data_IF_391853023582
#
_entry.id   IF_391853023582
#
_cell.length_a   1.000
_cell.length_b   1.000
_cell.length_c   1.000
_cell.angle_alpha   90.00
_cell.angle_beta   90.00
_cell.angle_gamma   90.00
#
_symmetry.space_group_name_H-M   'P 1'
#
loop_
_entity.id
_entity.type
_entity.pdbx_description
1 polymer ?
#
# COMPACT_ATOMS: atom_id res chain seq x y z
N UNK A 1 17.62 -17.48 19.17
CA UNK A 1 18.01 -18.43 18.40
C UNK A 1 17.18 -18.98 17.05
N UNK A 2 15.72 -19.82 17.68
CA UNK A 2 14.90 -20.14 16.53
C UNK A 2 14.55 -18.82 14.93
N UNK A 3 14.18 -17.46 15.28
CA UNK A 3 14.66 -16.47 14.00
C UNK A 3 15.41 -16.69 13.67
N UNK A 4 16.71 -17.07 13.84
CA UNK A 4 18.10 -16.71 13.20
C UNK A 4 18.20 -18.28 12.60
N UNK A 5 17.65 -19.33 12.61
CA UNK A 5 17.79 -20.71 12.03
C UNK A 5 16.38 -20.16 10.77
N UNK A 6 15.38 -20.11 10.99
CA UNK A 6 14.04 -19.98 10.06
C UNK A 6 14.73 -19.20 9.02
N UNK A 7 15.08 -17.90 9.37
CA UNK A 7 15.69 -16.89 8.31
C UNK A 7 16.95 -17.58 7.27
N UNK A 8 18.07 -18.29 8.11
CA UNK A 8 18.64 -18.85 7.25
C UNK A 8 18.47 -20.08 6.45
N UNK A 9 17.63 -20.88 7.06
CA UNK A 9 16.82 -21.78 6.02
C UNK A 9 16.25 -21.10 4.89
N UNK A 10 15.04 -20.22 5.29
CA UNK A 10 14.64 -19.55 4.34
C UNK A 10 15.48 -18.54 2.86
N UNK A 11 16.63 -18.39 3.50
CA UNK A 11 17.72 -17.60 2.54
C UNK A 11 18.27 -18.65 1.67
N UNK A 12 18.74 -19.61 2.37
CA UNK A 12 19.49 -21.04 1.65
C UNK A 12 18.57 -21.77 0.66
N UNK A 13 17.25 -22.01 1.12
CA UNK A 13 16.63 -22.55 0.09
C UNK A 13 16.42 -21.60 -1.10
N UNK A 14 15.45 -20.59 -1.24
CA UNK A 14 15.37 -19.65 -2.22
C UNK A 14 17.33 -19.39 -2.59
N UNK A 15 18.23 -19.23 -2.32
CA UNK A 15 19.52 -19.00 -3.42
C UNK A 15 19.90 -20.81 -4.10
N UNK A 16 19.69 -21.95 -3.10
CA UNK A 16 19.66 -22.84 -3.76
C UNK A 16 18.58 -22.77 -5.37
N UNK A 17 17.55 -22.47 -5.40
CA UNK A 17 16.27 -22.59 -5.72
C UNK A 17 16.36 -21.68 -7.30
N UNK A 18 17.37 -20.59 -6.71
CA UNK A 18 17.59 -19.27 -7.64
C UNK A 18 18.90 -19.63 -8.73
N UNK A 19 19.84 -20.46 -7.97
CA UNK A 19 20.83 -20.82 -8.76
C UNK A 19 20.51 -22.40 -9.22
N UNK A 20 19.68 -22.89 -9.09
CA UNK A 20 19.63 -24.27 -10.10
C UNK A 20 18.32 -23.66 -11.30
N UNK A 21 17.44 -22.87 -10.90
CA UNK A 21 16.93 -21.84 -11.80
C UNK A 21 17.64 -21.34 -13.03
N UNK A 22 18.32 -20.90 -12.66
CA UNK A 22 19.09 -19.75 -13.30
C UNK A 22 20.11 -20.76 -14.48
N UNK A 23 21.02 -22.52 -13.52
CA UNK A 23 21.84 -22.78 -14.62
C UNK A 23 20.82 -23.59 -15.51
N UNK A 24 19.75 -24.12 -15.21
CA UNK A 24 18.54 -25.05 -15.82
C UNK A 24 18.28 -24.18 -17.08
N UNK A 25 17.82 -22.80 -16.93
CA UNK A 25 17.54 -21.66 -18.12
C UNK A 25 18.73 -21.33 -19.16
N UNK A 26 20.23 -21.51 -18.49
CA UNK A 26 21.36 -21.70 -19.34
C UNK A 26 21.34 -22.88 -20.52
N UNK A 27 21.25 -24.15 -20.06
CA UNK A 27 21.33 -25.30 -20.06
C UNK A 27 20.16 -25.28 -21.30
N UNK A 28 18.61 -24.63 -21.05
CA UNK A 28 17.49 -24.58 -21.88
C UNK A 28 18.12 -24.01 -23.02
N UNK A 29 18.09 -22.64 -22.87
CA UNK A 29 18.99 -21.66 -24.02
C UNK A 29 19.40 -22.09 -24.90
N UNK A 30 20.84 -22.67 -24.38
CA UNK A 30 21.74 -22.95 -25.22
C UNK A 30 21.22 -24.63 -26.15
N UNK A 31 21.12 -25.67 -25.19
CA UNK A 31 20.24 -26.75 -25.94
C UNK A 31 19.18 -26.81 -27.34
N UNK A 32 18.07 -25.44 -26.71
CA UNK A 32 17.10 -25.40 -27.58
C UNK A 32 17.79 -24.47 -29.02
N UNK A 33 18.41 -23.65 -28.49
CA UNK A 33 20.06 -23.12 -29.92
C UNK A 33 20.45 -24.38 -30.82
N UNK A 34 21.26 -25.20 -30.22
CA UNK A 34 21.91 -26.04 -30.61
C UNK A 34 21.23 -27.25 -31.75
N UNK A 35 19.96 -27.40 -30.84
CA UNK A 35 19.04 -28.87 -30.98
C UNK A 35 18.02 -28.06 -31.73
N UNK A 36 17.48 -27.08 -32.00
CA UNK A 36 16.64 -26.51 -32.92
C UNK A 36 15.60 -26.79 -32.10
N UNK A 37 14.82 -26.22 -31.06
CA UNK A 37 13.83 -26.43 -30.57
C UNK A 37 13.13 -24.78 -29.96
N UNK A 38 12.58 -24.55 -30.86
CA UNK A 38 11.74 -22.60 -30.21
C UNK A 38 10.89 -22.91 -28.86
N UNK A 39 10.33 -24.37 -28.28
CA UNK A 39 9.66 -24.46 -27.08
C UNK A 39 10.80 -24.29 -26.17
N UNK A 40 11.83 -25.11 -26.18
CA UNK A 40 13.03 -25.19 -25.32
C UNK A 40 13.94 -23.75 -25.10
N UNK A 41 14.02 -23.15 -26.32
CA UNK A 41 14.60 -21.40 -25.71
C UNK A 41 13.70 -20.83 -25.47
N UNK A 42 12.11 -21.07 -25.17
CA UNK A 42 11.55 -20.28 -24.67
C UNK A 42 11.08 -20.67 -23.26
N UNK A 43 11.03 -21.73 -22.69
CA UNK A 43 11.33 -21.86 -21.16
C UNK A 43 12.63 -21.61 -20.80
N UNK A 44 13.70 -21.54 -21.57
CA UNK A 44 15.12 -21.22 -21.19
C UNK A 44 14.79 -19.63 -20.86
N UNK A 45 14.76 -18.88 -21.53
CA UNK A 45 14.20 -17.59 -21.75
C UNK A 45 13.01 -17.31 -20.49
N UNK A 46 12.25 -18.04 -20.67
CA UNK A 46 11.22 -17.78 -18.83
C UNK A 46 12.37 -18.03 -17.81
N UNK A 47 12.84 -19.36 -17.82
CA UNK A 47 13.22 -19.57 -16.28
C UNK A 47 14.80 -17.91 -16.23
N UNK A 48 15.18 -17.77 -17.19
CA UNK A 48 16.23 -16.49 -16.97
C UNK A 48 15.38 -15.38 -16.76
N UNK A 49 14.44 -15.06 -17.21
CA UNK A 49 13.37 -13.91 -17.16
C UNK A 49 13.07 -14.17 -15.55
N UNK A 50 13.25 -15.12 -14.84
CA UNK A 50 12.30 -15.40 -13.42
C UNK A 50 13.99 -15.05 -12.74
N UNK A 51 14.99 -15.48 -12.94
CA UNK A 51 16.41 -14.99 -12.80
C UNK A 51 16.67 -13.78 -12.45
N UNK A 52 16.13 -13.10 -13.37
CA UNK A 52 16.31 -11.48 -13.64
C UNK A 52 15.32 -10.56 -12.69
N UNK A 53 14.15 -10.87 -12.87
CA UNK A 53 13.17 -10.80 -11.60
C UNK A 53 13.53 -10.64 -10.39
N UNK A 54 14.19 -11.94 -9.71
CA UNK A 54 14.82 -12.33 -8.41
C UNK A 54 15.85 -11.06 -8.22
N UNK A 55 16.91 -11.14 -8.78
CA UNK A 55 17.61 -9.69 -8.91
C UNK A 55 17.44 -8.25 -8.74
N UNK A 56 15.85 -7.99 -9.58
CA UNK A 56 15.23 -7.23 -9.41
C UNK A 56 14.53 -6.84 -8.65
N UNK A 57 14.12 -7.78 -7.78
CA UNK A 57 13.11 -7.53 -6.76
C UNK A 57 14.63 -7.37 -5.26
N UNK A 58 15.58 -8.29 -5.35
CA UNK A 58 16.68 -7.78 -4.23
C UNK A 58 16.84 -6.75 -4.29
N UNK A 59 17.57 -5.99 -5.41
CA UNK A 59 17.67 -5.01 -5.86
C UNK A 59 16.45 -3.64 -5.36
N UNK A 60 15.47 -3.65 -5.92
CA UNK A 60 14.22 -3.45 -5.21
C UNK A 60 14.26 -3.10 -3.51
N UNK A 61 14.13 -4.46 -3.25
CA UNK A 61 14.21 -4.39 -1.59
C UNK A 61 15.01 -3.58 -1.23
N UNK A 62 16.68 -3.51 -1.40
CA UNK A 62 17.51 -2.90 -0.43
C UNK A 62 17.16 -1.51 -1.13
N UNK A 63 17.11 -0.92 -2.28
CA UNK A 63 16.81 0.65 -2.41
C UNK A 63 15.55 1.10 -1.71
N UNK A 64 14.41 0.16 -2.15
CA UNK A 64 13.07 0.37 -1.86
C UNK A 64 12.92 0.60 -0.33
N UNK A 65 13.57 -0.17 0.40
CA UNK A 65 13.66 -0.44 1.86
C UNK A 65 14.56 1.02 2.48
N UNK A 66 15.20 1.88 1.85
CA UNK A 66 15.50 2.96 2.29
C UNK A 66 14.64 4.04 3.00
N UNK A 67 14.45 4.50 4.33
CA UNK A 67 14.15 5.64 4.87
C UNK A 67 13.73 6.62 4.16
N UNK A 68 12.83 7.47 5.42
CA UNK A 68 12.94 8.62 4.26
C UNK A 68 13.88 9.67 4.75
N UNK A 69 14.56 10.41 3.52
CA UNK A 69 15.43 11.67 3.61
C UNK A 69 14.82 12.46 3.03
N UNK A 70 15.97 14.00 2.71
CA UNK A 70 15.56 14.98 2.70
C UNK A 70 14.70 15.26 1.57
N UNK A 71 15.05 14.39 0.03
CA UNK A 71 15.10 14.12 -1.28
C UNK A 71 13.72 13.45 -1.16
N UNK A 72 13.33 12.31 -0.39
CA UNK A 72 12.41 11.40 -0.65
C UNK A 72 11.51 11.48 1.23
N UNK A 73 11.03 12.44 1.82
CA UNK A 73 10.07 12.47 2.80
C UNK A 73 9.07 11.28 3.30
N UNK A 74 8.84 10.28 2.01
CA UNK A 74 8.13 9.32 1.99
C UNK A 74 8.65 8.49 2.16
N UNK A 75 10.14 8.51 2.23
CA UNK A 75 10.79 7.37 1.70
C UNK A 75 10.79 6.64 -0.29
N UNK A 76 11.40 5.60 -0.35
CA UNK A 76 12.16 5.37 -1.27
C UNK A 76 11.21 4.11 -1.96
N UNK A 77 10.21 3.30 -1.04
CA UNK A 77 9.43 2.07 -1.63
C UNK A 77 8.74 2.73 -3.01
N UNK A 78 8.82 3.12 -3.59
CA UNK A 78 8.24 3.68 -5.03
C UNK A 78 9.38 3.32 -6.27
N UNK A 79 10.55 3.04 -5.74
CA UNK A 79 11.71 2.58 -6.44
C UNK A 79 11.24 0.77 -6.73
N UNK A 80 10.53 0.39 -6.11
CA UNK A 80 10.35 -1.19 -6.01
C UNK A 80 8.87 -1.39 -6.86
N UNK A 81 7.89 -0.15 -6.56
CA UNK A 81 6.92 -0.10 -7.59
C UNK A 81 7.33 0.32 -9.21
N UNK A 82 8.64 0.94 -9.55
CA UNK A 82 9.27 1.31 -11.15
C UNK A 82 9.67 -0.06 -11.22
N UNK A 83 10.91 -0.79 -10.36
CA UNK A 83 11.53 -1.65 -10.86
C UNK A 83 10.65 -2.87 -11.40
N UNK A 84 9.88 -3.12 -10.90
CA UNK A 84 8.45 -4.52 -11.22
C UNK A 84 7.84 -3.38 -12.37
N UNK A 85 7.55 -2.33 -12.50
CA UNK A 85 7.26 -1.83 -13.77
C UNK A 85 7.63 -2.31 -15.19
N UNK A 86 9.23 -1.75 -15.10
CA UNK A 86 10.11 -2.16 -15.81
C UNK A 86 10.56 -3.81 -15.85
N UNK A 87 10.51 -4.65 -15.09
CA UNK A 87 10.64 -5.39 -14.90
C UNK A 87 9.37 -6.11 -16.07
N UNK A 88 8.20 -5.80 -15.52
CA UNK A 88 7.17 -5.93 -16.44
C UNK A 88 6.68 -5.86 -18.24
N UNK A 89 7.60 -4.66 -18.60
CA UNK A 89 8.14 -4.41 -19.50
C UNK A 89 8.60 -5.17 -20.52
N UNK A 90 9.63 -5.37 -20.11
CA UNK A 90 10.49 -6.35 -20.53
C UNK A 90 10.21 -7.66 -20.63
N UNK A 91 9.68 -8.07 -19.63
CA UNK A 91 8.86 -9.61 -19.67
C UNK A 91 7.85 -9.86 -20.66
N UNK A 92 7.16 -8.68 -21.42
CA UNK A 92 6.02 -8.39 -22.57
C UNK A 92 6.85 -8.17 -23.91
N UNK A 93 7.99 -7.66 -23.67
CA UNK A 93 8.76 -7.95 -25.00
C UNK A 93 9.53 -8.54 -25.61
N UNK A 94 9.91 -9.53 -24.24
CA UNK A 94 10.60 -10.87 -24.35
C UNK A 94 9.77 -12.01 -24.82
N UNK A 95 8.15 -12.20 -24.21
CA UNK A 95 7.68 -12.56 -24.33
C UNK A 95 6.65 -12.94 -25.51
N UNK A 96 6.80 -11.58 -26.13
CA UNK A 96 6.12 -11.05 -27.85
C UNK A 96 7.35 -11.13 -28.96
N UNK A 97 8.46 -11.04 -28.76
CA UNK A 97 9.70 -11.83 -29.68
C UNK A 97 9.83 -13.21 -29.96
N UNK A 98 9.57 -13.95 -28.51
CA UNK A 98 9.42 -15.14 -28.39
C UNK A 98 7.93 -15.88 -29.64
N UNK A 99 7.06 -15.30 -29.25
CA UNK A 99 6.15 -15.38 -30.03
C UNK A 99 5.56 -15.27 -31.08
N UNK A 100 6.25 -14.35 -31.60
CA UNK A 100 6.91 -13.99 -33.15
C UNK A 100 7.75 -14.58 -33.37
N UNK A 101 8.33 -15.13 -32.98
CA UNK A 101 9.59 -15.85 -33.66
C UNK A 101 8.79 -17.57 -34.02
N UNK A 102 8.23 -18.16 -32.71
CA UNK A 102 7.61 -19.45 -33.25
C UNK A 102 5.98 -19.30 -34.44
N UNK A 103 5.57 -18.00 -34.25
CA UNK A 103 4.81 -17.59 -35.17
C UNK A 103 5.25 -17.87 -36.80
N UNK A 104 6.34 -16.96 -37.10
CA UNK A 104 7.42 -16.95 -37.77
C UNK A 104 7.87 -18.32 -38.45
N UNK A 105 8.03 -19.04 -37.43
CA UNK A 105 8.88 -21.06 -38.06
C UNK A 105 7.36 -21.48 -38.29
N UNK A 106 6.20 -20.82 -38.01
CA UNK A 106 5.04 -21.68 -38.52
C UNK A 106 4.50 -21.55 -39.87
N UNK A 107 4.76 -20.52 -40.08
CA UNK A 107 4.83 -19.83 -41.54
C UNK A 107 5.57 -20.07 -42.41
N UNK A 108 6.67 -20.75 -41.94
CA UNK A 108 8.03 -20.90 -42.70
C UNK A 108 8.87 -21.80 -42.21
N UNK A 109 8.57 -23.05 -42.17
CA UNK A 109 8.19 -24.16 -41.58
C UNK A 109 10.14 -24.81 -42.15
N UNK A 110 10.95 -24.17 -41.41
CA UNK A 110 12.42 -25.07 -41.64
C UNK A 110 11.94 -26.06 -41.01
N UNK A 111 12.13 -27.14 -41.85
CA UNK A 111 11.88 -28.42 -41.98
C UNK A 111 13.19 -29.36 -40.83
N UNK A 112 13.77 -28.39 -39.88
CA UNK A 112 14.56 -28.79 -38.67
C UNK A 112 13.64 -29.75 -37.43
N UNK A 113 13.74 -31.01 -37.56
CA UNK A 113 13.26 -31.76 -36.60
C UNK A 113 14.51 -31.50 -35.16
N UNK A 114 13.63 -30.85 -34.49
CA UNK A 114 14.42 -30.43 -32.94
C UNK A 114 14.96 -31.72 -32.47
N UNK A 115 16.04 -31.55 -32.42
CA UNK A 115 17.36 -33.07 -32.08
C UNK A 115 16.80 -33.73 -30.22
N UNK A 116 17.18 -34.99 -30.44
CA UNK A 116 16.78 -35.49 -28.97
C UNK A 116 17.27 -35.36 -28.13
N UNK A 117 17.92 -34.50 -28.14
CA UNK A 117 19.05 -34.10 -26.99
C UNK A 117 18.16 -32.77 -25.56
N UNK A 118 17.43 -32.50 -26.94
CA UNK A 118 16.46 -31.00 -26.61
C UNK A 118 15.08 -31.79 -25.87
N UNK A 119 14.83 -32.61 -25.88
CA UNK A 119 13.78 -33.60 -25.17
C UNK A 119 14.56 -34.11 -23.60
N UNK A 120 15.27 -34.95 -23.45
CA UNK A 120 16.20 -34.98 -22.65
C UNK A 120 16.30 -33.56 -21.55
N UNK A 121 16.59 -32.45 -21.39
CA UNK A 121 16.81 -31.32 -20.98
C UNK A 121 15.92 -30.92 -20.77
N UNK A 122 14.42 -31.15 -21.58
CA UNK A 122 13.03 -29.97 -21.13
C UNK A 122 12.79 -31.57 -20.17
N UNK A 123 12.90 -33.19 -20.51
CA UNK A 123 12.57 -33.97 -18.88
C UNK A 123 13.22 -33.62 -18.10
N UNK A 124 14.23 -33.63 -17.70
CA UNK A 124 15.48 -32.69 -16.81
C UNK A 124 15.33 -31.50 -15.98
N UNK A 125 14.68 -31.07 -16.71
CA UNK A 125 14.38 -29.73 -16.07
C UNK A 125 13.09 -30.07 -15.06
N UNK A 126 11.73 -30.96 -15.75
CA UNK A 126 10.78 -31.11 -14.86
C UNK A 126 10.99 -31.55 -13.65
N UNK A 127 12.14 -32.66 -14.29
CA UNK A 127 12.40 -33.44 -13.09
C UNK A 127 13.39 -32.57 -12.08
N UNK A 128 14.35 -31.84 -12.22
CA UNK A 128 14.61 -30.56 -11.33
C UNK A 128 13.86 -29.58 -10.40
N UNK A 129 12.72 -29.32 -11.46
CA UNK A 129 11.66 -28.33 -10.86
C UNK A 129 10.80 -28.77 -10.04
N UNK A 130 10.37 -30.03 -10.08
CA UNK A 130 9.94 -31.20 -8.96
C UNK A 130 10.40 -31.53 -7.71
N UNK A 131 11.79 -31.58 -7.82
CA UNK A 131 12.72 -31.76 -6.50
C UNK A 131 12.73 -30.29 -5.85
N UNK A 132 12.87 -29.48 -6.38
CA UNK A 132 12.82 -27.91 -5.77
C UNK A 132 11.46 -28.13 -5.32
N UNK A 133 10.43 -28.26 -5.55
CA UNK A 133 9.31 -28.60 -4.88
C UNK A 133 8.67 -29.05 -3.93
N UNK A 134 9.55 -30.15 -4.01
CA UNK A 134 9.45 -31.17 -2.48
C UNK A 134 10.32 -30.83 -1.73
N UNK A 135 11.27 -30.19 -2.26
CA UNK A 135 12.71 -29.60 -0.94
C UNK A 135 11.84 -28.21 -0.47
N UNK A 136 11.68 -26.99 -1.11
CA UNK A 136 11.52 -25.87 -0.84
C UNK A 136 9.92 -25.85 0.00
N UNK A 137 8.99 -26.98 -0.22
CA UNK A 137 7.82 -27.36 0.38
C UNK A 137 8.20 -27.90 1.71
N UNK A 138 8.92 -29.42 1.84
CA UNK A 138 9.06 -29.28 3.07
C UNK A 138 9.80 -28.45 3.88
N UNK A 139 10.99 -27.72 3.46
CA UNK A 139 11.50 -26.68 4.84
C UNK A 139 10.79 -25.69 4.77
N UNK A 140 9.58 -25.17 3.62
CA UNK A 140 8.50 -24.17 4.07
C UNK A 140 7.59 -24.58 5.05
N UNK A 141 7.44 -26.30 5.29
CA UNK A 141 6.31 -26.70 6.26
C UNK A 141 6.79 -26.57 7.86
N UNK A 142 8.39 -27.04 7.61
CA UNK A 142 9.16 -27.04 8.61
C UNK A 142 9.40 -25.58 9.62
N UNK A 143 9.34 -24.72 8.70
CA UNK A 143 9.34 -23.85 9.37
C UNK A 143 8.51 -22.82 9.10
N UNK A 144 7.28 -23.31 8.82
CA UNK A 144 6.33 -22.66 9.19
C UNK A 144 5.97 -21.35 8.70
N UNK A 145 6.36 -21.06 7.42
CA UNK A 145 6.52 -19.96 6.06
C UNK A 145 5.47 -20.21 5.34
N UNK A 146 4.34 -19.16 5.35
CA UNK A 146 3.83 -19.34 3.44
C UNK A 146 4.22 -18.99 2.77
N UNK A 147 5.12 -17.84 2.71
CA UNK A 147 5.95 -17.64 2.07
C UNK A 147 6.80 -18.39 0.97
N UNK A 148 7.77 -19.08 1.73
CA UNK A 148 8.44 -20.80 1.34
C UNK A 148 7.52 -21.41 0.94
N UNK A 149 6.72 -21.59 1.07
CA UNK A 149 5.28 -22.83 0.85
C UNK A 149 4.81 -22.39 -0.70
N UNK A 150 4.68 -20.94 -1.34
CA UNK A 150 4.42 -19.70 -1.90
C UNK A 150 5.32 -20.36 -3.29
N UNK A 151 6.86 -20.21 -2.78
CA UNK A 151 7.75 -20.41 -3.86
C UNK A 151 7.81 -22.01 -3.95
N UNK A 152 7.70 -22.33 -3.37
CA UNK A 152 7.75 -23.94 -3.75
C UNK A 152 6.86 -24.44 -4.91
N UNK A 153 5.05 -23.37 -4.56
CA UNK A 153 4.53 -23.91 -6.24
C UNK A 153 4.84 -23.14 -7.33
N UNK A 154 5.67 -22.13 -7.20
CA UNK A 154 5.87 -21.33 -7.71
C UNK A 154 7.01 -22.42 -9.02
N UNK A 155 8.01 -22.66 -8.42
CA UNK A 155 8.34 -24.40 -8.92
C UNK A 155 7.63 -24.88 -9.50
N UNK A 156 6.44 -25.06 -9.48
CA UNK A 156 5.92 -26.31 -10.21
C UNK A 156 5.17 -25.76 -11.06
N UNK A 157 4.82 -25.00 -10.82
CA UNK A 157 4.47 -23.60 -12.00
C UNK A 157 4.84 -23.51 -13.37
N UNK A 158 6.63 -23.50 -13.23
CA UNK A 158 7.73 -23.83 -13.67
C UNK A 158 7.82 -24.85 -14.31
N UNK A 159 7.72 -25.90 -13.60
CA UNK A 159 7.36 -27.39 -14.08
C UNK A 159 6.68 -27.65 -15.04
N UNK A 160 5.21 -27.22 -15.02
CA UNK A 160 4.31 -27.42 -15.68
C UNK A 160 4.34 -26.26 -17.21
N UNK A 161 4.92 -25.28 -17.25
CA UNK A 161 5.57 -24.82 -18.60
C UNK A 161 6.59 -25.87 -18.81
N UNK A 162 7.77 -26.64 -18.42
CA UNK A 162 8.49 -27.14 -19.08
C UNK A 162 7.57 -28.51 -19.72
N UNK A 163 6.35 -29.10 -18.93
CA UNK A 163 5.53 -29.76 -19.41
C UNK A 163 4.70 -29.74 -21.13
N UNK A 164 4.42 -28.30 -21.39
CA UNK A 164 3.84 -28.00 -22.22
C UNK A 164 5.12 -27.81 -23.70
N UNK A 165 6.32 -27.39 -23.06
CA UNK A 165 7.51 -27.61 -23.96
C UNK A 165 8.24 -29.35 -24.19
N UNK A 166 7.65 -30.21 -23.30
CA UNK A 166 8.21 -31.52 -23.19
C UNK A 166 7.43 -32.06 -24.31
N UNK A 167 5.82 -31.75 -24.40
CA UNK A 167 4.76 -32.12 -24.98
C UNK A 167 4.87 -31.74 -26.29
N UNK A 168 5.14 -30.58 -26.60
CA UNK A 168 5.60 -29.85 -28.02
C UNK A 168 6.84 -30.72 -28.73
N UNK A 169 7.96 -31.22 -27.80
CA UNK A 169 8.89 -31.43 -28.23
C UNK A 169 8.63 -33.52 -28.73
N UNK A 170 8.21 -34.12 -27.59
CA UNK A 170 7.31 -35.38 -28.22
C UNK A 170 6.32 -35.50 -29.56
N UNK A 171 5.21 -34.71 -29.83
CA UNK A 171 4.70 -34.39 -30.88
C UNK A 171 5.60 -33.93 -31.94
N UNK A 172 6.81 -33.01 -32.37
CA UNK A 172 7.43 -32.76 -32.98
C UNK A 172 8.30 -34.12 -33.47
N UNK A 173 8.81 -34.79 -32.50
CA UNK A 173 10.02 -36.31 -32.81
C UNK A 173 8.73 -37.16 -32.97
N UNK A 174 7.75 -37.10 -33.26
CA UNK A 174 6.60 -38.05 -33.89
C UNK A 174 6.62 -37.75 -34.99
N UNK A 175 6.94 -36.81 -35.89
CA UNK A 175 6.54 -36.08 -36.97
C UNK A 175 5.34 -35.03 -37.17
N UNK A 176 5.08 -34.50 -36.33
CA UNK A 176 4.26 -33.14 -35.75
C UNK A 176 4.99 -31.74 -35.61
N UNK A 177 6.11 -31.62 -36.99
CA UNK A 177 7.06 -30.78 -36.69
C UNK A 177 6.67 -29.05 -35.95
N UNK A 178 5.53 -28.88 -37.01
CA UNK A 178 4.57 -27.87 -35.80
C UNK A 178 4.74 -27.43 -34.62
N UNK A 179 4.10 -29.02 -33.50
CA UNK A 179 3.89 -28.76 -32.34
C UNK A 179 5.38 -28.20 -31.20
N UNK A 180 6.31 -28.21 -31.74
CA UNK A 180 7.05 -27.14 -30.98
C UNK A 180 6.95 -25.46 -31.32
N UNK A 181 6.69 -25.25 -32.27
CA UNK A 181 6.27 -23.86 -32.69
C UNK A 181 5.49 -23.45 -31.80
N UNK A 182 3.86 -24.64 -31.50
CA UNK A 182 2.76 -24.43 -30.71
C UNK A 182 3.15 -24.37 -29.37
N UNK A 183 4.17 -24.79 -28.97
CA UNK A 183 4.36 -24.96 -27.47
C UNK A 183 5.19 -23.49 -27.23
N UNK A 184 6.04 -23.23 -27.87
CA UNK A 184 6.62 -21.97 -27.80
C UNK A 184 5.94 -20.58 -28.11
N UNK A 185 4.86 -20.82 -28.44
CA UNK A 185 3.71 -19.75 -28.81
C UNK A 185 3.35 -19.66 -27.30
N UNK A 186 2.35 -21.01 -26.95
CA UNK A 186 1.88 -21.06 -25.43
C UNK A 186 2.78 -20.25 -24.44
N UNK A 187 3.80 -20.53 -24.37
CA UNK A 187 4.84 -20.14 -23.81
C UNK A 187 5.21 -18.81 -23.41
N UNK A 188 5.12 -17.88 -24.69
CA UNK A 188 5.35 -16.88 -25.19
C UNK A 188 4.05 -15.90 -24.19
N UNK A 189 2.79 -16.52 -24.30
CA UNK A 189 1.53 -16.16 -24.22
C UNK A 189 1.81 -16.09 -22.43
N UNK A 190 1.67 -17.30 -22.02
CA UNK A 190 2.03 -17.20 -20.74
C UNK A 190 3.33 -15.88 -19.98
N UNK A 191 4.31 -15.75 -20.34
CA UNK A 191 4.99 -15.41 -20.01
C UNK A 191 4.36 -13.28 -20.24
N UNK A 192 3.48 -13.15 -21.70
CA UNK A 192 2.89 -11.87 -21.43
C UNK A 192 2.03 -11.75 -20.82
N UNK A 193 1.51 -12.42 -20.51
CA UNK A 193 0.40 -12.94 -19.32
C UNK A 193 0.70 -12.38 -17.84
N UNK A 194 1.60 -12.99 -17.61
CA UNK A 194 2.57 -12.94 -16.48
C UNK A 194 3.05 -11.54 -16.26
N UNK A 195 4.48 -10.65 -17.22
CA UNK A 195 4.52 -9.51 -17.25
C UNK A 195 3.10 -8.14 -17.62
N UNK A 196 2.41 -8.19 -17.97
CA UNK A 196 0.68 -7.95 -18.08
C UNK A 196 0.28 -7.32 -16.75
N UNK A 197 0.05 -8.63 -15.94
CA UNK A 197 -0.14 -8.59 -14.77
C UNK A 197 0.66 -7.97 -13.75
N UNK A 198 2.08 -8.24 -13.37
CA UNK A 198 2.91 -7.44 -13.16
C UNK A 198 3.02 -6.10 -13.21
N UNK A 199 2.75 -5.10 -14.59
CA UNK A 199 2.55 -3.95 -14.64
C UNK A 199 1.73 -3.35 -14.43
N UNK A 200 0.75 -4.14 -15.09
CA UNK A 200 -0.70 -3.26 -13.75
C UNK A 200 -1.39 -3.43 -12.52
N UNK A 201 -0.17 -4.48 -12.09
CA UNK A 201 -0.19 -3.99 -10.11
C UNK A 201 0.68 -2.80 -9.82
N UNK A 202 2.20 -2.63 -10.68
CA UNK A 202 2.68 -1.36 -10.48
C UNK A 202 2.13 -0.30 -10.38
N UNK A 203 1.35 -0.10 -12.17
CA UNK A 203 1.02 1.03 -12.40
C UNK A 203 -0.60 1.29 -11.32
N UNK A 204 -1.28 0.54 -11.03
CA UNK A 204 -2.10 0.50 -9.67
C UNK A 204 -1.87 0.99 -8.40
N UNK A 205 -0.54 1.01 -8.18
CA UNK A 205 0.70 1.29 -6.55
C UNK A 205 0.56 2.77 -7.40
N UNK A 206 1.05 2.84 -8.47
CA UNK A 206 1.55 4.71 -8.97
C UNK A 206 0.62 5.49 -9.08
N UNK A 207 -0.79 5.27 -9.46
CA UNK A 207 -2.01 5.91 -9.10
C UNK A 207 -2.96 6.43 -7.70
N UNK A 208 -2.50 5.56 -6.91
CA UNK A 208 -2.85 5.32 -5.60
C UNK A 208 -3.99 4.59 -5.33
N UNK A 209 -4.08 3.79 -5.50
CA UNK A 209 -5.37 2.74 -6.37
C UNK A 209 -5.46 2.42 -4.22
N UNK A 210 -6.40 2.44 -3.65
CA UNK A 210 -7.25 2.14 -2.40
C UNK A 210 -6.53 0.47 -2.50
N UNK A 211 -6.84 0.17 -1.39
CA UNK A 211 -6.98 -1.08 -0.53
C UNK A 211 -8.21 -1.56 -1.15
N UNK A 212 -8.02 -3.22 -1.11
CA UNK A 212 -9.07 -3.95 -1.09
C UNK A 212 -10.30 -3.99 0.08
N UNK A 213 -11.83 -4.21 -0.59
CA UNK A 213 -13.02 -3.86 -0.06
C UNK A 213 -12.86 -4.48 1.64
N UNK A 214 -11.93 -5.53 1.49
CA UNK A 214 -11.97 -6.31 3.06
C UNK A 214 -10.97 -5.70 4.22
N UNK A 215 -9.78 -5.22 3.40
CA UNK A 215 -9.45 -4.12 4.31
C UNK A 215 -9.60 -2.94 4.58
N UNK A 216 -10.20 -2.29 3.99
CA UNK A 216 -11.37 -0.87 3.96
C UNK A 216 -12.00 -1.30 5.07
N UNK A 217 -12.71 -2.29 5.14
CA UNK A 217 -13.71 -2.73 6.23
C UNK A 217 -13.15 -3.24 7.39
N UNK A 218 -11.60 -3.72 7.45
CA UNK A 218 -11.31 -3.95 8.89
C UNK A 218 -10.69 -2.40 9.19
N UNK A 219 -10.23 -1.36 8.31
CA UNK A 219 -9.57 -0.05 8.69
C UNK A 219 -10.59 0.74 9.32
N UNK A 220 -11.56 0.72 8.44
CA UNK A 220 -13.05 1.76 9.33
C UNK A 220 -13.89 0.88 10.70
N UNK A 221 -13.59 -0.50 10.95
CA UNK A 221 -13.93 -1.00 12.32
C UNK A 221 -12.80 -0.82 13.30
N UNK A 222 -11.57 -0.50 12.92
CA UNK A 222 -10.70 -0.38 14.18
C UNK A 222 -11.43 1.29 13.79
N UNK A 223 -11.13 2.07 13.39
CA UNK A 223 -10.99 3.56 13.88
C UNK A 223 -12.46 3.76 14.76
N UNK A 224 -13.93 3.05 14.11
CA UNK A 224 -15.16 2.83 14.76
C UNK A 224 -15.12 2.79 15.92
N UNK A 225 -13.48 2.05 16.26
CA UNK A 225 -14.02 1.47 18.09
C UNK A 225 -13.02 2.01 18.69
N UNK A 226 -12.67 3.31 18.61
CA UNK A 226 -11.72 4.37 19.44
C UNK A 226 -12.75 5.04 19.96
N UNK A 227 -12.68 5.31 21.08
CA UNK A 227 -13.73 6.24 22.18
C UNK A 227 -13.73 7.73 21.51
N UNK A 228 -14.18 8.55 21.29
CA UNK A 228 -14.60 9.64 20.83
C UNK A 228 -14.49 9.82 19.45
N UNK A 229 -14.58 9.19 18.67
CA UNK A 229 -14.90 8.87 17.15
C UNK A 229 -16.47 8.79 17.03
N UNK A 230 -17.07 9.82 16.49
CA UNK A 230 -18.37 9.77 16.14
C UNK A 230 -19.02 9.37 15.15
N UNK A 231 -17.62 9.44 14.09
CA UNK A 231 -18.11 9.54 12.27
C UNK A 231 -17.15 9.56 11.83
N UNK A 232 -16.54 8.57 10.52
CA UNK A 232 -15.73 8.71 9.53
C UNK A 232 -15.98 9.90 8.61
N UNK A 233 -15.64 10.75 8.32
CA UNK A 233 -15.96 12.14 7.58
C UNK A 233 -15.44 11.27 6.03
N UNK A 234 -13.94 11.38 6.14
CA UNK A 234 -13.31 10.68 4.88
C UNK A 234 -12.31 9.85 5.68
N UNK A 235 -12.45 8.83 4.43
CA UNK A 235 -11.42 7.82 4.24
C UNK A 235 -10.67 7.55 3.02
N UNK A 236 -9.62 8.00 2.79
CA UNK A 236 -8.63 7.66 2.17
C UNK A 236 -7.28 6.40 1.71
N UNK A 237 -7.09 5.67 1.32
CA UNK A 237 -5.85 4.79 1.12
C UNK A 237 -4.98 4.85 0.04
N UNK A 238 -4.05 4.39 0.08
CA UNK A 238 -3.30 3.83 -0.91
C UNK A 238 -1.87 3.19 -0.82
N UNK A 239 -1.58 1.88 -1.54
CA UNK A 239 -0.31 1.32 -1.44
C UNK A 239 0.66 2.53 -1.89
N UNK A 240 2.17 1.45 -1.09
CA UNK A 240 3.50 2.24 -1.54
C UNK A 240 4.51 1.06 -1.35
N UNK A 241 5.01 0.65 -2.17
CA UNK A 241 6.30 -0.90 -1.94
C UNK A 241 5.16 -1.82 -1.01
N UNK A 242 3.91 -2.18 -1.53
CA UNK A 242 2.89 -2.60 -0.78
C UNK A 242 2.95 -3.02 1.04
N UNK A 243 3.54 -1.56 1.46
CA UNK A 243 2.51 -0.70 2.64
C UNK A 243 1.67 -0.05 2.34
N UNK A 244 0.58 -0.09 3.36
CA UNK A 244 -0.86 0.92 2.92
C UNK A 244 -0.19 2.37 4.25
N UNK A 245 -0.64 3.29 3.06
CA UNK A 245 -0.86 4.70 3.92
C UNK A 245 -2.26 4.90 4.23
N UNK A 246 -2.68 5.90 5.18
CA UNK A 246 -4.00 6.47 5.57
C UNK A 246 -4.36 7.67 5.42
N UNK A 247 -4.87 8.37 5.33
CA UNK A 247 -5.54 10.03 5.26
C UNK A 247 -6.53 9.73 5.82
N UNK A 248 -7.35 10.01 7.20
CA UNK A 248 -8.66 9.94 7.56
C UNK A 248 -8.84 10.97 8.51
N UNK A 249 -10.52 11.43 8.01
CA UNK A 249 -11.45 12.81 8.62
C UNK A 249 -12.17 11.50 9.59
N UNK A 250 -12.36 12.36 11.17
CA UNK A 250 -12.94 11.67 11.96
C UNK A 250 -13.52 13.22 12.86
N UNK A 251 -15.01 12.76 12.43
CA UNK A 251 -15.99 13.36 13.62
C UNK A 251 -15.72 13.14 15.01
N UNK A 252 -15.40 14.55 15.71
CA UNK A 252 -15.41 13.77 16.76
C UNK A 252 -16.62 15.07 17.88
N UNK A 253 -16.74 15.52 19.02
CA UNK A 253 -17.71 16.51 19.33
C UNK A 253 -16.90 17.24 19.60
N UNK A 254 -18.00 18.81 19.03
CA UNK A 254 -17.25 20.15 19.15
C UNK A 254 -16.84 20.96 20.05
N UNK A 255 -17.23 20.77 21.45
CA UNK A 255 -16.66 21.32 22.22
C UNK A 255 -15.81 20.77 23.29
N UNK A 256 -14.82 19.94 22.65
CA UNK A 256 -13.71 19.04 23.76
C UNK A 256 -12.78 20.42 22.90
N UNK A 257 -11.52 20.22 23.77
CA UNK A 257 -10.49 20.78 23.67
C UNK A 257 -9.81 20.11 22.35
N UNK A 258 -9.03 21.53 21.80
CA UNK A 258 -8.29 20.85 20.78
C UNK A 258 -7.06 19.56 20.95
N UNK A 259 -6.40 19.91 22.17
CA UNK A 259 -5.58 18.95 22.55
C UNK A 259 -6.41 17.31 23.33
N UNK A 260 -7.85 17.30 23.18
CA UNK A 260 -8.43 16.10 23.62
C UNK A 260 -8.98 15.85 22.46
N UNK A 261 -9.06 16.12 21.15
CA UNK A 261 -9.16 16.05 19.91
C UNK A 261 -8.03 15.70 19.08
N UNK A 262 -6.94 15.61 19.32
CA UNK A 262 -5.43 15.25 19.27
C UNK A 262 -5.29 13.90 20.09
N UNK A 263 -5.81 13.70 21.44
CA UNK A 263 -5.48 12.49 22.07
C UNK A 263 -6.35 11.57 21.47
N UNK A 264 -7.38 11.86 20.72
CA UNK A 264 -8.79 11.13 19.85
C UNK A 264 -7.57 10.69 18.64
N UNK A 265 -7.20 11.69 18.12
CA UNK A 265 -6.18 11.35 16.36
C UNK A 265 -5.17 10.59 17.06
N UNK A 266 -4.46 10.47 18.08
CA UNK A 266 -3.28 9.71 18.18
C UNK A 266 -3.62 8.10 18.96
N UNK A 267 -5.28 7.97 19.44
CA UNK A 267 -5.48 7.08 19.36
C UNK A 267 -6.08 6.32 17.80
N UNK A 268 -6.61 6.59 17.57
CA UNK A 268 -6.98 6.15 15.90
C UNK A 268 -5.68 5.74 15.45
N UNK A 269 -4.41 6.75 15.22
CA UNK A 269 -3.10 6.06 14.60
C UNK A 269 -2.42 4.85 15.08
N UNK A 270 -2.20 4.98 16.84
CA UNK A 270 -1.92 4.24 17.52
C UNK A 270 -2.97 2.74 17.03
N UNK A 271 -4.20 2.58 17.14
CA UNK A 271 -4.76 1.45 16.83
C UNK A 271 -4.61 1.08 15.60
N UNK A 272 -4.57 1.30 14.47
CA UNK A 272 -4.40 1.13 12.82
C UNK A 272 -2.76 0.54 13.12
N UNK A 273 -1.61 1.30 13.28
CA UNK A 273 -0.71 0.82 13.33
C UNK A 273 -0.63 -0.45 14.05
N UNK A 274 -0.75 -0.26 15.48
CA UNK A 274 -0.51 -1.37 16.15
C UNK A 274 -1.59 -2.91 15.58
N UNK A 275 -2.75 -2.98 15.13
CA UNK A 275 -3.28 -3.94 14.67
C UNK A 275 -3.60 -4.21 13.18
N UNK A 276 -3.08 -3.40 12.47
CA UNK A 276 -2.68 -3.59 11.13
C UNK A 276 -0.91 -3.86 10.51
N UNK A 277 -0.69 -4.58 10.45
CA UNK A 277 0.90 -4.30 10.53
C UNK A 277 1.34 -3.93 8.94
N UNK A 278 1.00 -4.31 8.07
CA UNK A 278 0.85 -3.10 6.36
C UNK A 278 0.74 -1.62 6.72
N UNK A 279 0.44 -1.36 7.96
CA UNK A 279 -0.10 0.29 7.88
C UNK A 279 1.39 0.61 8.18
N UNK A 280 1.70 1.99 7.21
CA UNK A 280 2.72 2.50 7.90
C UNK A 280 2.73 3.95 8.01
N UNK A 281 1.75 4.42 7.66
CA UNK A 281 1.66 5.86 7.67
C UNK A 281 0.26 6.09 8.02
N UNK A 282 -0.42 7.08 9.03
CA UNK A 282 -1.77 7.68 8.82
C UNK A 282 -1.85 8.85 9.12
N UNK A 283 -2.47 9.51 8.58
CA UNK A 283 -2.79 10.78 9.08
C UNK A 283 -4.26 11.27 9.24
N UNK A 284 -4.59 11.35 10.61
CA UNK A 284 -5.94 12.17 11.53
C UNK A 284 -6.14 13.37 11.22
N UNK A 285 -7.16 13.93 10.63
CA UNK A 285 -7.80 14.89 10.68
C UNK A 285 -8.62 15.07 11.61
N UNK A 286 -8.85 15.96 12.51
CA UNK A 286 -9.92 15.98 13.98
C UNK A 286 -11.37 16.94 13.13
N UNK A 287 -12.15 16.44 12.85
CA UNK A 287 -13.38 17.67 12.38
C UNK A 287 -14.62 17.34 13.36
N UNK A 288 -14.85 19.14 13.88
CA UNK A 288 -15.57 19.12 14.80
C UNK A 288 -16.89 19.09 14.31
N UNK A 289 -17.30 19.53 13.15
CA UNK A 289 -18.44 19.17 12.32
C UNK A 289 -18.69 18.32 10.86
N UNK A 290 -19.58 18.59 9.81
CA UNK A 290 -19.42 17.31 9.17
C UNK A 290 -19.35 18.95 8.14
N UNK A 291 -18.07 18.87 7.32
CA UNK A 291 -17.76 20.32 6.31
C UNK A 291 -17.56 19.66 4.65
N UNK A 292 -17.62 18.29 4.70
CA UNK A 292 -17.26 17.50 3.17
C UNK A 292 -17.53 18.36 2.18
N UNK A 293 -18.65 18.83 1.80
CA UNK A 293 -19.41 19.68 0.84
C UNK A 293 -18.88 21.11 0.98
N UNK A 294 -18.87 21.86 1.97
CA UNK A 294 -18.95 23.19 2.36
C UNK A 294 -18.32 23.57 3.61
N UNK A 295 -17.00 24.70 3.59
CA UNK A 295 -16.96 25.33 4.78
C UNK A 295 -17.63 26.06 5.23
N UNK A 296 -19.03 25.97 6.26
CA UNK A 296 -19.83 26.76 6.51
C UNK A 296 -19.30 27.92 6.95
N UNK A 297 -18.28 28.17 7.80
CA UNK A 297 -17.57 29.19 8.55
C UNK A 297 -16.17 30.09 8.29
N UNK A 298 -16.02 29.74 6.89
CA UNK A 298 -15.23 30.71 6.42
C UNK A 298 -15.37 32.05 6.27
N UNK A 299 -16.79 32.34 6.03
CA UNK A 299 -17.22 34.05 5.57
C UNK A 299 -16.99 34.42 7.09
N UNK A 300 -17.08 33.95 8.62
CA UNK A 300 -17.23 34.65 9.77
C UNK A 300 -15.68 35.11 9.79
N UNK A 301 -15.62 36.12 10.70
CA UNK A 301 -14.06 37.23 11.72
C UNK A 301 -13.39 36.49 12.33
N UNK A 302 -12.21 36.67 12.26
CA UNK A 302 -11.30 35.56 12.58
C UNK A 302 -11.35 36.13 13.94
N UNK A 303 -10.34 35.40 14.61
CA UNK A 303 -9.97 36.12 16.38
C UNK A 303 -9.32 36.82 16.19
N UNK A 304 -8.76 37.73 15.88
CA UNK A 304 -8.01 38.95 15.59
C UNK A 304 -9.22 40.14 15.28
N UNK A 305 -9.56 39.91 14.54
CA UNK A 305 -11.10 40.84 14.33
C UNK A 305 -11.86 40.95 15.07
N UNK A 306 -12.55 39.80 16.19
CA UNK A 306 -13.19 39.56 17.13
C UNK A 306 -12.50 40.33 18.48
N UNK A 307 -11.52 39.98 18.17
CA UNK A 307 -10.63 40.96 19.62
C UNK A 307 -10.27 42.21 19.69
N UNK A 308 -9.94 42.69 18.49
CA UNK A 308 -10.24 44.26 18.40
C UNK A 308 -11.65 45.13 18.36
N UNK A 309 -12.20 44.49 18.13
CA UNK A 309 -14.06 44.74 17.82
C UNK A 309 -15.12 44.78 19.13
N UNK A 310 -14.62 43.44 19.68
CA UNK A 310 -15.99 43.00 20.51
C UNK A 310 -15.00 42.90 21.73
N UNK A 311 -13.77 42.14 21.98
CA UNK A 311 -13.51 41.10 22.93
C UNK A 311 -12.87 41.95 23.93
N UNK A 312 -11.48 42.95 23.58
CA UNK A 312 -10.76 43.92 24.20
C UNK A 312 -11.85 45.02 24.24
N UNK A 313 -12.99 45.68 24.00
CA UNK A 313 -13.65 46.38 24.34
C UNK A 313 -14.67 46.07 25.03
N UNK A 314 -14.79 45.15 25.14
CA UNK A 314 -15.80 44.39 26.81
C UNK A 314 -14.65 44.36 27.30
N UNK A 315 -13.80 43.40 27.76
CA UNK A 315 -12.84 43.26 28.89
C UNK A 315 -12.61 44.42 29.08
N UNK A 316 -11.79 45.24 28.24
CA UNK A 316 -11.89 47.11 29.03
C UNK A 316 -13.25 47.88 29.97
N UNK A 317 -14.51 47.19 29.69
CA UNK A 317 -15.80 47.76 29.89
C UNK A 317 -15.77 46.77 31.38
N UNK A 318 -15.52 45.33 31.24
CA UNK A 318 -15.56 44.57 32.11
C UNK A 318 -14.76 43.89 32.38
N UNK A 319 -14.00 44.00 33.72
CA UNK A 319 -12.26 43.58 33.66
C UNK A 319 -12.22 42.39 34.34
N UNK A 320 -13.28 41.94 34.52
CA UNK A 320 -13.71 40.60 35.14
C UNK A 320 -13.93 39.34 34.40
N UNK A 321 -13.56 39.91 33.50
CA UNK A 321 -13.42 38.95 31.93
C UNK A 321 -12.31 38.68 31.55
N UNK A 322 -11.73 37.22 32.28
CA UNK A 322 -10.55 36.95 32.18
C UNK A 322 -9.93 36.27 30.36
N UNK A 323 -10.48 35.10 29.85
CA UNK A 323 -10.57 34.52 29.09
C UNK A 323 -11.97 34.29 27.82
N UNK A 324 -11.41 34.17 26.88
CA UNK A 324 -12.74 34.02 26.19
C UNK A 324 -12.20 32.74 24.87
N UNK A 325 -13.38 31.78 24.62
CA UNK A 325 -13.14 30.61 23.42
C UNK A 325 -14.10 30.82 22.45
N UNK A 326 -13.60 30.84 21.24
CA UNK A 326 -14.55 30.99 20.03
C UNK A 326 -14.69 29.98 19.79
N UNK A 327 -15.66 29.04 18.84
CA UNK A 327 -16.20 28.31 18.65
C UNK A 327 -17.30 28.50 17.22
N UNK A 328 -16.39 27.95 15.97
CA UNK A 328 -16.84 28.59 14.67
C UNK A 328 -17.53 26.94 14.39
N UNK A 329 -18.80 26.99 14.26
CA UNK A 329 -20.41 25.61 14.33
C UNK A 329 -21.20 26.83 13.37
N UNK A 330 -21.47 25.21 12.39
CA UNK A 330 -22.93 25.69 11.78
C UNK A 330 -22.83 26.83 11.15
N UNK A 331 -21.91 27.50 10.61
CA UNK A 331 -22.06 28.76 9.93
C UNK A 331 -21.94 30.01 11.18
N UNK A 332 -21.92 29.77 11.98
CA UNK A 332 -22.07 30.45 12.77
C UNK A 332 -20.81 30.85 14.47
N UNK A 333 -21.00 31.83 15.05
CA UNK A 333 -20.04 32.08 15.80
C UNK A 333 -20.70 31.67 17.59
N UNK A 334 -20.19 31.12 18.27
CA UNK A 334 -20.65 30.56 19.58
C UNK A 334 -19.13 31.69 20.71
N UNK A 335 -19.45 32.32 21.61
CA UNK A 335 -18.54 32.82 22.10
C UNK A 335 -18.70 31.85 23.75
N UNK A 336 -17.88 31.51 24.36
CA UNK A 336 -17.24 31.70 25.86
C UNK A 336 -16.76 32.51 26.64
N UNK A 337 -17.03 33.11 27.47
CA UNK A 337 -16.40 34.24 28.25
C UNK A 337 -16.30 33.85 29.62
N UNK A 338 -14.82 33.70 29.87
CA UNK A 338 -15.11 33.07 31.28
C UNK A 338 -14.72 34.37 31.89
N UNK A 339 -15.00 34.07 33.18
CA UNK A 339 -14.82 34.95 34.41
C UNK A 339 -14.45 34.58 35.82
N UNK A 340 -13.88 35.47 36.58
CA UNK A 340 -13.56 35.02 37.80
C UNK A 340 -14.18 35.18 39.12
N UNK A 341 -15.28 35.93 38.77
CA UNK A 341 -16.17 35.99 40.03
C UNK A 341 -17.95 36.11 39.73
N UNK A 342 -18.96 35.68 40.39
CA UNK A 342 -20.23 35.84 40.58
C UNK A 342 -20.96 37.40 40.14
N UNK A 343 -20.23 38.13 38.86
CA UNK A 343 -20.32 39.16 38.45
C UNK A 343 -21.65 38.90 37.54
N UNK A 344 -21.62 37.25 37.63
CA UNK A 344 -23.30 36.93 36.85
C UNK A 344 -24.61 37.88 37.04
N UNK A 345 -24.64 38.74 37.92
CA UNK A 345 -25.42 39.49 37.98
C UNK A 345 -25.09 41.13 37.99
N UNK A 346 -24.21 41.38 36.95
CA UNK A 346 -24.51 43.08 36.31
C UNK A 346 -25.61 42.86 35.12
N UNK A 347 -26.57 43.28 35.62
CA UNK A 347 -27.66 43.75 34.26
C UNK A 347 -26.89 44.30 33.25
N UNK A 348 -26.16 45.46 33.45
CA UNK A 348 -25.62 46.22 32.42
C UNK A 348 -24.64 44.98 31.38
N UNK A 349 -23.89 44.06 31.56
CA UNK A 349 -23.31 43.14 31.12
C UNK A 349 -24.28 42.80 30.08
N UNK A 350 -24.70 42.05 31.13
CA UNK A 350 -26.37 41.05 29.99
C UNK A 350 -26.84 42.09 28.72
N UNK A 351 -27.50 43.17 29.08
CA UNK A 351 -27.40 43.48 28.15
C UNK A 351 -27.20 44.50 27.14
N UNK A 352 -25.07 44.63 27.12
CA UNK A 352 -24.36 44.56 26.53
C UNK A 352 -24.11 43.34 25.48
N UNK A 353 -24.15 42.45 26.55
CA UNK A 353 -24.32 40.78 25.48
C UNK A 353 -25.40 40.60 24.32
N UNK A 354 -26.59 41.14 24.72
CA UNK A 354 -27.76 40.95 24.19
C UNK A 354 -27.83 42.14 23.12
N UNK A 355 -27.44 43.31 23.48
CA UNK A 355 -26.97 44.35 22.54
C UNK A 355 -26.19 43.74 21.21
N UNK A 356 -25.04 43.05 21.70
CA UNK A 356 -24.17 42.54 20.77
C UNK A 356 -24.92 41.42 19.86
N UNK A 357 -25.56 40.21 20.62
CA UNK A 357 -26.17 39.38 19.56
C UNK A 357 -27.51 39.91 18.27
N UNK A 358 -27.75 41.33 19.04
CA UNK A 358 -28.46 41.75 17.75
C UNK A 358 -27.92 42.81 16.85
N UNK A 359 -26.84 43.17 17.48
CA UNK A 359 -25.85 43.57 15.94
C UNK A 359 -24.86 42.86 15.55
N UNK A 360 -24.89 41.20 15.76
CA UNK A 360 -23.89 41.03 15.33
C UNK A 360 -25.10 39.26 14.95
N UNK A 361 -25.44 39.48 13.78
CA UNK A 361 -26.11 37.88 13.59
C UNK A 361 -25.62 36.83 13.01
N UNK A 362 -24.42 37.15 12.92
CA UNK A 362 -23.13 35.97 12.94
C UNK A 362 -23.32 35.10 14.20
N UNK A 363 -23.22 35.44 15.36
CA UNK A 363 -22.81 34.95 16.56
C UNK A 363 -24.66 34.42 16.91
N UNK A 364 -23.99 33.18 17.07
CA UNK A 364 -25.20 32.39 17.53
C UNK A 364 -25.99 32.76 19.00
N UNK A 365 -24.84 32.62 19.59
CA UNK A 365 -24.61 32.77 21.43
C UNK A 365 -23.75 32.75 22.14
N UNK A 366 -23.61 33.83 23.22
CA UNK A 366 -22.88 33.99 24.03
C UNK A 366 -22.80 33.53 25.38
N UNK A 367 -21.59 32.44 25.97
CA UNK A 367 -22.31 31.83 27.18
C UNK A 367 -20.84 32.61 28.42
N UNK A 368 -21.75 32.98 29.44
CA UNK A 368 -20.69 33.54 30.45
C UNK A 368 -20.37 32.03 31.43
N UNK A 369 -19.42 31.59 31.59
CA UNK A 369 -18.75 30.68 32.40
C UNK A 369 -17.79 31.00 33.36
N UNK A 370 -18.37 30.95 34.48
CA UNK A 370 -17.53 30.97 36.12
C UNK A 370 -16.21 30.44 36.95
N UNK A 371 -15.15 31.08 36.75
CA UNK A 371 -14.04 30.32 37.26
C UNK A 371 -14.16 29.95 38.82
N UNK A 372 -15.07 28.67 39.13
CA UNK A 372 -14.96 28.99 40.58
C UNK A 372 -14.00 28.46 41.54
N UNK A 373 -13.00 27.44 40.70
CA UNK A 373 -11.68 26.65 41.84
C UNK A 373 -10.96 26.00 40.53
N UNK A 374 -9.75 26.43 40.99
CA UNK A 374 -8.85 25.90 40.29
C UNK A 374 -8.05 24.79 40.93
N UNK A 375 -7.87 23.52 40.68
CA UNK A 375 -7.25 22.85 41.95
C UNK A 375 -5.95 22.06 41.29
N UNK A 376 -5.21 22.48 41.72
CA UNK A 376 -3.77 22.18 40.76
C UNK A 376 -2.71 20.76 41.86
N UNK A 377 -2.25 19.47 40.94
CA UNK A 377 -1.78 18.68 41.97
C UNK A 377 -0.50 19.37 42.47
N UNK A 378 -0.12 19.52 43.57
CA UNK A 378 1.28 20.08 44.28
C UNK A 378 2.07 19.09 44.33
N UNK A 379 3.35 18.65 42.32
CA UNK A 379 3.76 17.69 43.17
C UNK A 379 5.29 17.97 44.01
N UNK A 380 5.29 16.93 45.43
CA UNK A 380 6.46 17.68 45.94
C UNK A 380 7.72 16.37 45.58
#
# INVERSE_FOLDING_TARGET
MLNYDRYWQAKRVTLIGALVNALLGVIKLIGGAIFHSHALVADGIHSLSDLITDIMVLFASKYGSLGADTTHPYGHQRIETAATLLLALLLVLAGAGIAWDAVNELMHPDNAIPGSIALFIALFSILANELLFHYTRHIGELIESPLIIANAWHHRSDAASSVVVTLGLLGSLWGWTYLDAVAAIIVGFMIIKMGIAYGLNSVKELVDTAVDADMLAKIEKNIQQVHGVKKIHQLRSRLMGGDIFIDVHVLVDPFISVSEGHYIAQHVHHALMKQLPRVKDVTVHIDPEDDEISCPSVHLRNRWQLERELLKPWQMAYPDIKEWRLHYLDGRLIIDLMMDNTAAEQPALSDTLRTALVSHPEIKEIRVLLYHEVIAYEST
#
